data_IF_013679775702
#
_entry.id   IF_013679775702
#
_cell.length_a   1.000
_cell.length_b   1.000
_cell.length_c   1.000
_cell.angle_alpha   90.00
_cell.angle_beta   90.00
_cell.angle_gamma   90.00
#
_symmetry.space_group_name_H-M   'P 1'
#
loop_
_entity.id
_entity.type
_entity.pdbx_description
1 polymer ?
#
# COMPACT_ATOMS: atom_id res chain seq x y z
N UNK A 1 -16.10 -5.39 -4.48
CA UNK A 1 -14.66 -5.00 -4.08
C UNK A 1 -14.18 -4.30 -4.96
N UNK A 2 -13.03 -3.45 -4.94
CA UNK A 2 -12.81 -2.56 -5.86
C UNK A 2 -10.86 -2.89 -5.83
N UNK A 3 -10.23 -3.05 -7.27
CA UNK A 3 -9.10 -2.70 -7.32
C UNK A 3 -8.25 -1.39 -6.84
N UNK A 4 -7.35 -1.68 -5.85
CA UNK A 4 -6.54 -0.53 -5.52
C UNK A 4 -5.26 -0.83 -5.76
N UNK A 5 -4.48 0.43 -6.47
CA UNK A 5 -2.74 0.20 -6.18
C UNK A 5 -2.52 1.27 -5.56
N UNK A 6 -1.31 0.90 -5.62
CA UNK A 6 -0.06 2.21 -5.12
C UNK A 6 1.11 2.17 -5.49
N UNK A 7 1.40 3.31 -5.95
CA UNK A 7 2.71 3.54 -7.07
C UNK A 7 3.43 4.56 -6.10
N UNK A 8 4.90 4.71 -5.17
CA UNK A 8 4.77 5.77 -4.55
C UNK A 8 6.55 5.21 -3.57
N UNK A 9 6.49 5.98 -2.73
CA UNK A 9 7.08 5.52 -1.29
C UNK A 9 7.07 5.02 -0.17
N UNK A 10 7.45 3.87 0.26
CA UNK A 10 6.94 3.35 1.58
C UNK A 10 8.16 4.05 2.92
N UNK A 11 7.07 4.32 3.67
CA UNK A 11 8.06 4.49 5.01
C UNK A 11 7.67 3.83 6.11
N UNK A 12 8.67 3.44 7.26
CA UNK A 12 8.83 2.65 8.33
C UNK A 12 8.48 3.71 8.91
N UNK A 13 8.05 3.89 10.29
CA UNK A 13 8.11 4.94 10.77
C UNK A 13 8.32 6.74 10.46
N UNK A 14 8.97 7.35 10.49
CA UNK A 14 9.11 8.41 9.69
C UNK A 14 10.25 8.37 8.85
N UNK A 15 11.14 7.36 8.52
CA UNK A 15 12.12 7.04 7.58
C UNK A 15 11.61 6.70 6.20
N UNK A 16 11.95 6.83 5.05
CA UNK A 16 11.48 6.45 3.94
C UNK A 16 12.51 5.27 3.58
N UNK A 17 12.10 3.67 3.41
CA UNK A 17 12.65 3.02 3.78
C UNK A 17 12.41 2.00 1.49
N UNK A 18 11.93 3.07 1.12
CA UNK A 18 11.52 2.47 -0.42
C UNK A 18 11.02 3.55 -1.39
N UNK A 19 11.92 4.24 -2.20
CA UNK A 19 11.42 5.38 -2.63
C UNK A 19 10.14 5.53 -4.21
N UNK A 20 10.28 4.19 -4.38
CA UNK A 20 9.60 3.49 -5.06
C UNK A 20 8.71 2.03 -5.67
N UNK A 21 7.99 1.65 -4.49
CA UNK A 21 6.69 0.43 -4.03
C UNK A 21 5.40 0.78 -5.31
N UNK A 22 5.61 -0.72 -6.16
CA UNK A 22 4.47 -0.61 -6.84
C UNK A 22 3.31 -1.75 -6.27
N UNK A 23 2.54 -1.79 -5.61
CA UNK A 23 1.57 -3.15 -5.43
C UNK A 23 -0.10 -2.69 -5.40
N UNK A 24 -0.85 -3.75 -5.63
CA UNK A 24 -2.34 -3.87 -5.56
C UNK A 24 -3.39 -4.69 -4.80
N UNK A 25 -4.26 -4.27 -4.40
CA UNK A 25 -4.94 -5.20 -3.84
C UNK A 25 -6.53 -4.90 -3.91
N UNK A 26 -7.66 -5.98 -3.77
CA UNK A 26 -9.33 -5.78 -3.68
C UNK A 26 -9.01 -5.66 -2.42
N UNK A 27 -10.17 -4.40 -2.25
CA UNK A 27 -10.76 -3.78 -0.85
C UNK A 27 -11.91 -3.35 -1.27
N UNK A 28 -12.58 -3.05 0.46
CA UNK A 28 -13.71 -2.32 -0.06
C UNK A 28 -14.06 -0.94 0.45
N UNK A 29 -12.84 -0.65 0.46
CA UNK A 29 -12.52 1.04 0.31
C UNK A 29 -10.73 1.42 0.79
N UNK A 30 -10.68 2.33 0.37
CA UNK A 30 -9.37 2.86 0.11
C UNK A 30 -8.42 2.66 1.67
N UNK A 31 -9.48 2.95 2.53
CA UNK A 31 -8.66 2.74 4.18
C UNK A 31 -8.16 1.65 4.01
N UNK A 32 -9.38 0.01 3.67
CA UNK A 32 -8.81 -1.18 3.89
C UNK A 32 -7.35 -1.56 2.42
N UNK A 33 -7.47 -0.76 1.68
CA UNK A 33 -6.72 -1.10 0.57
C UNK A 33 -5.29 -0.35 0.79
N UNK A 34 -5.39 0.58 1.84
CA UNK A 34 -4.41 1.07 2.45
C UNK A 34 -3.02 -0.07 3.49
N UNK A 35 -4.28 -0.63 4.25
CA UNK A 35 -3.84 -1.73 5.28
C UNK A 35 -3.63 -2.71 4.69
N UNK A 36 -3.84 -3.36 3.33
CA UNK A 36 -3.43 -4.31 2.74
C UNK A 36 -1.99 -4.21 2.06
N UNK A 37 -1.87 -3.10 1.42
CA UNK A 37 -1.10 -2.85 0.60
C UNK A 37 0.40 -2.94 1.95
N UNK A 38 0.34 -2.23 2.65
CA UNK A 38 1.42 -2.14 3.63
C UNK A 38 1.92 -3.68 4.17
N UNK A 39 0.08 -4.46 4.10
CA UNK A 39 0.74 -5.95 4.61
C UNK A 39 1.27 -6.63 3.72
N UNK A 40 0.96 -6.35 2.87
CA UNK A 40 1.61 -6.83 1.36
C UNK A 40 3.22 -6.33 1.70
N UNK A 41 3.76 -5.15 1.50
CA UNK A 41 5.01 -4.74 1.96
C UNK A 41 5.63 -5.45 2.82
N UNK A 42 5.33 -5.47 4.10
CA UNK A 42 6.24 -6.32 4.99
C UNK A 42 6.09 -7.68 4.60
N UNK A 43 5.20 -8.82 4.32
CA UNK A 43 5.76 -9.86 3.85
C UNK A 43 6.64 -10.18 2.83
N UNK A 44 6.28 -9.21 1.89
CA UNK A 44 7.28 -9.41 0.62
C UNK A 44 9.05 -8.99 0.93
N UNK A 45 9.22 -8.02 2.01
CA UNK A 45 10.21 -7.79 2.78
C UNK A 45 10.40 -8.21 4.16
N UNK A 46 10.06 -9.01 4.21
CA UNK A 46 10.41 -10.25 5.38
C UNK A 46 10.37 -9.14 6.73
N UNK A 47 9.78 -7.94 6.75
CA UNK A 47 9.28 -7.32 7.89
C UNK A 47 8.59 -7.78 8.92
N UNK A 48 9.02 -7.76 10.11
CA UNK A 48 7.56 -7.77 11.36
C UNK A 48 6.36 -7.93 11.25
N UNK A 49 5.65 -7.95 11.66
CA UNK A 49 4.18 -7.71 11.48
C UNK A 49 4.16 -6.64 12.34
N UNK A 50 4.57 -6.24 13.46
CA UNK A 50 4.54 -5.25 14.08
C UNK A 50 5.10 -3.52 13.65
N UNK A 51 5.90 -3.90 12.68
CA UNK A 51 6.70 -2.67 11.80
C UNK A 51 5.41 -1.81 11.56
N UNK A 52 5.54 -0.68 11.53
CA UNK A 52 4.60 0.94 11.62
C UNK A 52 5.40 1.05 9.84
N UNK A 53 4.39 0.59 9.07
CA UNK A 53 4.40 0.60 7.36
C UNK A 53 3.71 1.98 7.07
N UNK A 54 3.97 2.67 6.25
CA UNK A 54 3.24 3.89 6.24
C UNK A 54 3.52 3.87 4.47
N UNK A 55 2.18 4.43 3.48
CA UNK A 55 2.27 4.61 2.39
C UNK A 55 1.83 6.21 2.10
N UNK A 56 2.65 6.99 2.17
CA UNK A 56 2.12 8.64 2.14
C UNK A 56 1.99 8.93 1.07
N UNK A 57 2.21 7.92 -0.43
CA UNK A 57 1.60 8.93 -1.53
C UNK A 57 -0.02 8.73 -2.07
N UNK A 58 -0.63 8.28 -2.98
CA UNK A 58 -2.04 8.36 -3.24
C UNK A 58 -2.24 6.83 -3.18
N UNK A 59 -3.20 6.17 -3.18
CA UNK A 59 -3.86 4.88 -3.60
C UNK A 59 -4.87 5.21 -4.89
N UNK A 60 -4.91 4.67 -5.66
CA UNK A 60 -5.50 4.66 -6.59
C UNK A 60 -6.62 3.52 -6.86
N UNK A 61 -7.67 3.99 -7.00
CA UNK A 61 -8.76 3.46 -7.11
C UNK A 61 -9.07 3.16 -8.79
N UNK A 62 -8.83 1.65 -9.20
CA UNK A 62 -8.39 1.28 -10.56
C UNK A 62 -9.65 0.64 -10.94
N UNK A 63 -10.66 0.01 -10.20
CA UNK A 63 -11.81 -0.09 -11.07
C UNK A 63 -12.53 0.68 -11.28
N UNK A 64 -12.49 1.98 -10.10
CA UNK A 64 -13.15 2.96 -10.68
C UNK A 64 -13.19 4.30 -11.83
N UNK A 65 -11.52 3.87 -12.15
CA UNK A 65 -11.27 4.65 -13.05
C UNK A 65 -11.29 4.41 -14.14
N UNK A 66 -11.66 2.99 -15.07
CA UNK A 66 -11.58 2.22 -16.03
C UNK A 66 -12.62 2.45 -16.91
N UNK A 67 -13.56 3.60 -16.44
CA UNK A 67 -14.54 3.88 -17.75
C UNK A 67 -14.22 4.30 -18.45
#
# INVERSE_FOLDING_TARGET
>A
MALYSYNGPVMEFDRIIDNHWIGQTYAVSEAKARTNLAFQFKRETGRVPRSKITLPGKIVNESEGSK
#
